data_IF_563971774129
#
_entry.id   IF_563971774129
#
_cell.length_a   1.000
_cell.length_b   1.000
_cell.length_c   1.000
_cell.angle_alpha   90.00
_cell.angle_beta   90.00
_cell.angle_gamma   90.00
#
_symmetry.space_group_name_H-M   'P 1'
#
loop_
_entity.id
_entity.type
_entity.pdbx_description
1 polymer ?
#
# COMPACT_ATOMS: atom_id res chain seq x y z
N UNK A 1 -32.32 49.81 -14.73
CA UNK A 1 -33.11 48.68 -14.21
C UNK A 1 -31.57 47.67 -13.97
N UNK A 2 -31.39 47.36 -12.43
CA UNK A 2 -30.65 47.07 -11.90
C UNK A 2 -30.63 45.76 -12.22
N UNK A 3 -29.41 44.65 -12.28
CA UNK A 3 -29.46 43.66 -12.07
C UNK A 3 -29.92 42.53 -10.31
N UNK A 4 -30.69 41.16 -10.86
CA UNK A 4 -30.01 40.57 -10.25
C UNK A 4 -30.18 38.97 -10.90
N UNK A 5 -28.51 38.31 -10.99
CA UNK A 5 -27.80 37.25 -11.05
C UNK A 5 -28.41 36.35 -10.83
N UNK A 6 -29.00 34.95 -11.10
CA UNK A 6 -28.43 33.86 -10.12
C UNK A 6 -29.21 33.50 -8.74
N UNK A 7 -29.77 32.27 -8.88
CA UNK A 7 -29.57 31.34 -7.68
C UNK A 7 -29.98 29.86 -8.40
N UNK A 8 -28.77 29.43 -8.93
CA UNK A 8 -28.54 27.83 -9.81
C UNK A 8 -28.22 27.38 -8.12
N UNK A 9 -28.95 26.56 -7.42
CA UNK A 9 -28.87 26.02 -6.00
C UNK A 9 -28.63 24.65 -6.92
N UNK A 10 -27.48 24.57 -7.10
CA UNK A 10 -27.13 22.77 -6.98
C UNK A 10 -27.29 22.25 -5.93
N UNK A 11 -28.48 21.61 -5.63
CA UNK A 11 -28.98 20.76 -4.48
C UNK A 11 -28.15 19.46 -5.04
N UNK A 12 -27.29 18.90 -4.34
CA UNK A 12 -26.58 17.41 -4.36
C UNK A 12 -27.68 16.85 -3.91
N UNK A 13 -28.27 15.51 -4.86
CA UNK A 13 -29.18 14.68 -3.74
C UNK A 13 -28.79 13.66 -2.51
N UNK A 14 -29.39 13.59 -1.53
CA UNK A 14 -29.07 13.12 -0.81
C UNK A 14 -27.79 12.04 -1.19
N UNK A 15 -26.81 11.76 -0.19
CA UNK A 15 -26.58 10.10 -0.63
C UNK A 15 -26.44 9.21 -0.06
N UNK A 16 -27.69 8.77 -0.30
CA UNK A 16 -28.34 7.61 0.22
C UNK A 16 -27.69 6.09 0.16
N UNK A 17 -26.51 6.32 -0.77
CA UNK A 17 -25.60 5.15 -0.68
C UNK A 17 -24.21 5.36 -0.88
N UNK A 18 -23.43 4.51 -0.39
CA UNK A 18 -21.73 4.49 -0.14
C UNK A 18 -21.59 3.08 0.33
N UNK A 19 -20.10 3.09 -0.62
CA UNK A 19 -18.99 2.46 -0.23
C UNK A 19 -18.60 2.14 0.93
N UNK A 20 -17.67 0.86 1.39
CA UNK A 20 -17.25 0.80 2.75
C UNK A 20 -16.61 0.00 2.81
N UNK A 21 -15.22 0.12 3.06
CA UNK A 21 -14.50 -1.01 3.72
C UNK A 21 -14.40 -1.39 4.77
N UNK A 22 -14.32 -3.12 4.93
CA UNK A 22 -14.60 -3.54 6.10
C UNK A 22 -13.76 -4.02 7.24
N UNK A 23 -12.79 -4.28 6.54
CA UNK A 23 -11.25 -4.16 6.85
C UNK A 23 -10.25 -3.11 6.40
N UNK A 24 -9.31 -3.21 7.50
CA UNK A 24 -7.93 -1.70 7.44
C UNK A 24 -7.43 -2.39 6.47
N UNK A 25 -5.88 -2.27 6.18
CA UNK A 25 -5.01 -2.14 5.68
C UNK A 25 -3.67 -2.85 6.50
N UNK A 26 -2.88 -3.86 6.27
CA UNK A 26 -2.19 -4.15 6.93
C UNK A 26 -0.55 -3.55 6.36
N UNK A 27 -0.23 -2.99 7.51
CA UNK A 27 1.22 -1.87 7.49
C UNK A 27 2.31 -2.80 7.99
N UNK A 28 3.57 -2.01 7.60
CA UNK A 28 3.81 -1.13 6.78
C UNK A 28 3.78 -2.46 4.90
N UNK A 29 2.91 -1.53 4.28
CA UNK A 29 2.61 -2.57 3.03
C UNK A 29 4.48 -1.70 2.16
N UNK A 30 5.21 -3.02 1.43
CA UNK A 30 6.03 -2.91 1.01
C UNK A 30 5.60 -3.08 -0.48
N UNK A 31 6.46 -2.34 -1.12
CA UNK A 31 6.29 -1.76 -2.33
C UNK A 31 6.69 -3.05 -3.48
N UNK A 32 5.78 -3.85 -4.42
CA UNK A 32 5.94 -5.22 -5.37
C UNK A 32 5.48 -6.49 -4.52
N UNK A 33 4.38 -6.08 -3.32
CA UNK A 33 4.25 -7.40 -2.39
C UNK A 33 3.01 -7.05 -2.47
N UNK A 34 1.98 -7.60 -2.61
CA UNK A 34 0.73 -8.03 -2.29
C UNK A 34 -0.29 -7.04 -1.02
N UNK A 35 -0.85 -6.18 -1.02
CA UNK A 35 -1.24 -5.17 -0.44
C UNK A 35 -2.57 -6.26 0.42
N UNK A 36 -2.46 -6.80 1.90
CA UNK A 36 -3.06 -7.28 2.73
C UNK A 36 -4.35 -6.43 3.40
N UNK A 37 -5.14 -6.89 3.81
CA UNK A 37 -6.14 -6.77 4.75
C UNK A 37 -5.17 -6.91 6.34
N UNK A 38 -5.98 -6.27 7.32
CA UNK A 38 -5.65 -6.46 8.77
C UNK A 38 -5.93 -7.77 9.25
N UNK A 39 -5.44 -9.00 9.79
CA UNK A 39 -5.92 -9.40 10.35
C UNK A 39 -6.90 -10.15 11.32
N UNK A 40 -7.96 -9.39 10.95
CA UNK A 40 -9.34 -9.49 11.90
C UNK A 40 -10.07 -10.44 11.46
N UNK A 41 -10.07 -11.87 12.20
CA UNK A 41 -10.87 -13.12 12.50
C UNK A 41 -10.00 -14.29 11.13
N UNK A 42 -8.66 -13.69 10.97
CA UNK A 42 -8.16 -15.19 10.69
C UNK A 42 -7.85 -14.82 8.85
N UNK A 43 -8.44 -13.75 8.46
CA UNK A 43 -8.64 -13.49 6.99
C UNK A 43 -7.91 -12.20 6.72
N UNK A 44 -7.04 -12.20 5.71
CA UNK A 44 -5.80 -10.73 5.21
C UNK A 44 -6.58 -10.37 4.23
N UNK A 45 -8.19 -10.48 3.94
CA UNK A 45 -8.56 -10.10 2.97
C UNK A 45 -9.45 -8.72 2.84
N UNK A 46 -9.33 -7.80 2.27
CA UNK A 46 -9.51 -6.32 1.67
C UNK A 46 -11.26 -6.76 1.41
N UNK A 47 -12.27 -6.04 1.62
CA UNK A 47 -13.75 -6.50 1.80
C UNK A 47 -14.29 -4.71 1.63
N UNK A 48 -14.79 -4.67 0.56
CA UNK A 48 -15.63 -3.51 0.40
C UNK A 48 -17.38 -3.73 0.11
N UNK A 49 -18.14 -3.61 0.88
CA UNK A 49 -19.18 -3.39 0.91
C UNK A 49 -20.63 -2.21 0.54
N UNK A 50 -21.14 -2.28 0.08
CA UNK A 50 -22.50 -1.28 -0.26
C UNK A 50 -23.36 -0.98 0.67
N UNK A 51 -23.53 0.28 1.05
CA UNK A 51 -24.87 0.27 2.15
C UNK A 51 -25.61 1.83 2.01
N UNK A 52 -26.59 0.85 2.61
CA UNK A 52 -27.56 2.85 2.69
C UNK A 52 -26.72 3.75 3.98
N UNK A 53 -27.94 5.01 4.20
CA UNK A 53 -27.65 5.77 4.89
C UNK A 53 -27.41 5.36 6.64
N UNK A 54 -28.23 4.05 6.83
CA UNK A 54 -28.35 3.41 8.10
C UNK A 54 -27.49 2.37 8.23
N UNK A 55 -26.34 2.32 7.42
CA UNK A 55 -25.00 1.29 7.03
C UNK A 55 -25.61 0.07 7.22
N UNK A 56 -27.10 -0.33 6.81
CA UNK A 56 -27.59 -1.41 6.19
C UNK A 56 -26.90 -1.90 4.90
N UNK A 57 -26.47 -3.34 4.59
CA UNK A 57 -26.07 -3.81 3.33
C UNK A 57 -27.31 -3.72 2.39
N UNK A 58 -27.34 -3.04 1.26
CA UNK A 58 -27.65 -3.38 0.51
C UNK A 58 -27.23 -4.83 -0.69
N UNK A 59 -28.03 -5.65 -0.43
CA UNK A 59 -28.04 -6.63 -1.05
C UNK A 59 -28.96 -7.55 -2.28
N UNK A 60 -29.60 -6.77 -3.13
CA UNK A 60 -30.36 -6.92 -3.90
C UNK A 60 -30.56 -5.63 -5.06
N UNK A 61 -31.12 -5.55 -6.08
CA UNK A 61 -31.16 -4.67 -7.21
C UNK A 61 -29.36 -4.18 -7.78
N UNK A 62 -29.59 -3.84 -8.81
CA UNK A 62 -28.70 -3.13 -9.94
C UNK A 62 -27.50 -2.38 -9.19
N UNK A 63 -27.87 -2.02 -7.61
CA UNK A 63 -26.74 -0.98 -7.29
C UNK A 63 -26.05 -2.23 -6.32
N UNK A 64 -26.38 -3.51 -6.18
CA UNK A 64 -25.72 -4.41 -5.64
C UNK A 64 -24.83 -5.15 -6.53
N UNK A 65 -24.96 -4.95 -7.78
CA UNK A 65 -24.28 -5.59 -8.72
C UNK A 65 -23.22 -5.01 -9.35
N UNK A 66 -22.91 -3.30 -8.99
CA UNK A 66 -22.04 -2.36 -9.58
C UNK A 66 -20.67 -2.67 -9.55
N UNK A 67 -20.09 -2.82 -10.41
CA UNK A 67 -18.45 -2.67 -10.85
C UNK A 67 -17.72 -1.43 -10.04
N UNK A 68 -16.98 -1.45 -9.26
CA UNK A 68 -16.51 -1.16 -8.60
C UNK A 68 -14.50 -1.11 -8.51
N UNK A 69 -13.68 0.18 -8.84
CA UNK A 69 -12.80 0.05 -8.92
C UNK A 69 -11.78 0.61 -7.86
N UNK A 70 -10.80 0.13 -7.24
CA UNK A 70 -9.78 0.69 -6.57
C UNK A 70 -8.59 1.10 -6.85
N UNK A 71 -8.58 1.95 -6.62
CA UNK A 71 -7.28 3.83 -6.59
C UNK A 71 -6.51 3.92 -5.33
N UNK A 72 -5.44 4.92 -5.74
CA UNK A 72 -4.58 5.10 -4.33
C UNK A 72 -4.26 6.66 -3.93
N UNK A 73 -4.98 7.38 -3.14
CA UNK A 73 -4.61 8.25 -2.72
C UNK A 73 -3.63 8.77 -1.43
N UNK A 74 -3.32 10.10 -1.86
CA UNK A 74 -2.57 10.51 -0.32
C UNK A 74 -2.53 10.01 0.73
N UNK A 75 -1.94 9.81 1.80
CA UNK A 75 -2.07 9.05 2.94
C UNK A 75 -2.96 10.65 4.27
N UNK A 76 -2.59 11.69 3.48
CA UNK A 76 -2.99 12.97 4.01
C UNK A 76 -4.28 14.08 3.52
N UNK A 77 -5.04 12.94 2.63
CA UNK A 77 -6.71 13.52 1.97
C UNK A 77 -7.75 13.40 2.75
N UNK A 78 -8.53 14.39 2.91
CA UNK A 78 -9.15 14.82 3.32
C UNK A 78 -10.55 13.23 3.82
N UNK A 79 -11.22 13.66 4.60
CA UNK A 79 -11.97 12.84 5.32
C UNK A 79 -13.62 13.33 4.65
N UNK A 80 -13.54 14.57 4.17
CA UNK A 80 -14.70 14.87 3.55
C UNK A 80 -14.37 15.57 2.22
N UNK A 81 -14.85 15.40 1.11
CA UNK A 81 -14.81 15.39 -0.36
C UNK A 81 -15.94 15.40 -0.67
N UNK A 82 -15.68 16.09 -2.05
CA UNK A 82 -16.99 15.68 -3.10
C UNK A 82 -16.22 14.49 -3.97
N UNK A 83 -17.41 14.09 -5.02
CA UNK A 83 -17.04 12.89 -5.67
C UNK A 83 -15.85 13.54 -7.16
N UNK A 84 -15.65 15.43 -7.40
CA UNK A 84 -14.81 15.63 -8.37
C UNK A 84 -13.50 15.80 -7.44
N UNK A 85 -13.45 16.10 -6.36
CA UNK A 85 -12.17 16.31 -5.31
C UNK A 85 -11.53 15.04 -4.92
N UNK A 86 -12.36 13.68 -4.90
CA UNK A 86 -11.76 12.01 -4.55
C UNK A 86 -11.03 11.47 -6.09
N UNK A 87 -11.77 12.07 -7.63
CA UNK A 87 -11.46 12.16 -8.89
C UNK A 87 -9.80 12.31 -9.06
N UNK A 88 -9.85 13.69 -8.63
CA UNK A 88 -8.77 14.66 -8.98
C UNK A 88 -7.58 14.21 -8.39
N UNK A 89 -8.06 13.58 -7.62
CA UNK A 89 -7.10 13.49 -5.75
C UNK A 89 -6.13 11.70 -6.52
N UNK A 90 -6.94 10.83 -6.73
CA UNK A 90 -5.90 9.75 -6.95
C UNK A 90 -5.07 9.92 -8.30
N UNK A 91 -3.83 8.83 -7.39
CA UNK A 91 -2.40 9.21 -7.66
C UNK A 91 -2.59 8.33 -9.17
N UNK A 92 -2.32 9.11 -9.86
CA UNK A 92 -1.58 8.71 -11.76
C UNK A 92 -0.44 8.83 -11.51
N UNK A 93 0.81 8.83 -10.99
CA UNK A 93 1.60 9.19 -11.13
C UNK A 93 2.47 10.63 -11.51
N UNK A 94 3.32 11.14 -10.94
CA UNK A 94 3.73 12.46 -10.95
C UNK A 94 4.05 13.11 -11.94
N UNK A 95 4.51 12.38 -12.71
CA UNK A 95 5.37 13.07 -14.49
C UNK A 95 4.56 12.47 -15.44
N UNK A 96 4.32 11.43 -15.75
CA UNK A 96 3.56 10.54 -16.88
C UNK A 96 1.97 9.61 -16.65
N UNK A 97 1.06 10.15 -16.00
CA UNK A 97 0.29 9.93 -15.82
C UNK A 97 -0.34 8.00 -15.82
N UNK A 98 1.22 7.12 -15.10
CA UNK A 98 0.92 5.75 -15.15
C UNK A 98 0.48 5.33 -13.66
N UNK A 99 -0.63 4.87 -13.33
CA UNK A 99 -0.66 3.99 -12.02
C UNK A 99 0.45 3.22 -11.19
N UNK A 100 0.16 3.99 -9.84
CA UNK A 100 1.44 3.15 -9.23
C UNK A 100 0.81 1.93 -8.84
N UNK A 101 -0.21 2.16 -8.64
CA UNK A 101 -1.54 1.20 -8.14
C UNK A 101 -1.56 0.44 -8.96
N UNK A 102 -0.97 -1.10 -9.41
CA UNK A 102 -1.26 -2.75 -9.91
C UNK A 102 -1.69 -3.40 -10.03
N UNK A 103 -2.02 -3.94 -10.40
CA UNK A 103 -2.74 -5.54 -10.38
C UNK A 103 -4.77 -5.83 -10.62
N UNK A 104 -5.27 -6.60 -9.87
CA UNK A 104 -6.51 -6.79 -10.03
C UNK A 104 -7.53 -5.30 -9.12
N UNK A 105 -7.40 -4.53 -10.27
CA UNK A 105 -8.15 -3.06 -9.74
C UNK A 105 -9.21 -3.32 -9.71
N UNK A 106 -10.09 -3.83 -10.18
CA UNK A 106 -11.71 -3.62 -9.96
C UNK A 106 -12.50 -5.00 -9.96
N UNK A 107 -13.35 -5.28 -9.54
CA UNK A 107 -14.23 -6.20 -9.45
C UNK A 107 -16.22 -5.72 -9.25
N UNK A 108 -16.40 -6.87 -9.66
CA UNK A 108 -17.92 -6.74 -9.44
C UNK A 108 -18.48 -7.03 -8.13
N UNK A 109 -19.69 -6.12 -7.26
CA UNK A 109 -20.19 -6.63 -6.21
C UNK A 109 -20.87 -7.86 -6.51
N UNK A 110 -21.19 -8.67 -5.53
CA UNK A 110 -22.27 -9.71 -5.30
C UNK A 110 -23.08 -9.72 -4.38
N UNK A 111 -24.10 -9.26 -4.59
CA UNK A 111 -24.80 -9.12 -3.66
C UNK A 111 -24.70 -7.51 -2.30
N UNK A 112 -24.20 -6.81 -3.11
CA UNK A 112 -23.51 -5.71 -2.52
C UNK A 112 -22.28 -6.05 -1.65
N UNK A 113 -21.41 -7.17 -1.64
CA UNK A 113 -20.07 -7.31 -1.47
C UNK A 113 -19.28 -7.95 -2.52
N UNK A 114 -17.42 -7.08 -1.74
CA UNK A 114 -16.72 -7.86 -3.15
C UNK A 114 -15.30 -7.91 -2.28
N UNK A 115 -14.28 -8.44 -2.47
CA UNK A 115 -13.36 -8.60 -2.29
C UNK A 115 -12.10 -7.71 -3.10
N UNK A 116 -11.21 -7.28 -2.75
CA UNK A 116 -10.72 -6.94 -3.64
C UNK A 116 -9.41 -7.98 -3.70
N UNK A 117 -9.12 -8.11 -5.46
CA UNK A 117 -8.09 -8.56 -5.83
C UNK A 117 -6.53 -8.61 -5.17
N UNK A 118 -5.62 -8.99 -6.35
CA UNK A 118 -4.24 -9.14 -5.95
C UNK A 118 -3.54 -7.49 -6.80
N UNK A 119 -3.64 -6.73 -5.55
CA UNK A 119 -3.15 -5.72 -5.71
C UNK A 119 -1.70 -4.93 -5.18
N UNK A 120 -0.71 -4.40 -5.70
CA UNK A 120 0.42 -3.56 -5.07
C UNK A 120 0.66 -2.41 -5.95
N UNK A 121 1.68 -1.53 -5.06
CA UNK A 121 2.25 -0.76 -5.31
C UNK A 121 3.73 -0.83 -6.00
N UNK A 122 3.61 -0.42 -7.29
CA UNK A 122 4.78 -0.37 -8.43
C UNK A 122 6.23 0.19 -7.30
N UNK A 123 7.18 -0.76 -7.54
CA UNK A 123 8.55 -0.76 -7.33
C UNK A 123 9.42 0.34 -8.25
N UNK A 124 9.27 1.03 -7.95
CA UNK A 124 10.35 2.77 -9.55
C UNK A 124 11.71 2.18 -8.18
N UNK A 125 12.52 3.05 -9.45
CA UNK A 125 13.70 3.02 -9.17
C UNK A 125 14.17 3.84 -8.51
N UNK A 126 13.21 5.31 -8.21
CA UNK A 126 13.48 6.36 -6.89
C UNK A 126 12.96 5.62 -5.94
N UNK A 127 13.51 5.77 -5.12
CA UNK A 127 12.99 5.23 -3.71
C UNK A 127 11.86 6.12 -3.09
N UNK A 128 10.75 5.11 -2.86
CA UNK A 128 10.03 5.64 -2.20
C UNK A 128 9.61 6.27 -0.66
N UNK A 129 10.19 7.13 -0.74
CA UNK A 129 10.61 7.80 0.64
C UNK A 129 9.65 7.45 1.70
N UNK A 130 9.29 7.15 2.78
CA UNK A 130 8.10 6.79 3.72
C UNK A 130 7.07 7.80 3.14
N UNK A 131 6.03 7.17 2.79
CA UNK A 131 4.78 7.61 2.24
C UNK A 131 3.76 6.94 2.88
N UNK A 132 2.92 7.71 2.91
CA UNK A 132 0.91 7.07 3.22
C UNK A 132 0.45 7.49 2.76
N UNK A 133 -0.40 6.49 2.38
CA UNK A 133 -1.52 6.41 1.36
C UNK A 133 -2.77 5.78 1.77
N UNK A 134 -3.85 5.87 0.78
CA UNK A 134 -5.09 5.78 1.16
C UNK A 134 -5.80 4.78 0.43
N UNK A 135 -6.44 3.50 0.40
CA UNK A 135 -7.03 3.19 -0.86
C UNK A 135 -8.41 3.20 -0.53
N UNK A 136 -8.91 4.16 -2.02
CA UNK A 136 -10.02 4.61 -2.26
C UNK A 136 -10.85 3.15 -3.20
N UNK A 137 -11.93 3.29 -3.15
CA UNK A 137 -12.85 2.36 -3.51
C UNK A 137 -13.92 3.15 -4.15
N UNK A 138 -14.06 3.21 -5.88
CA UNK A 138 -15.32 3.72 -6.23
C UNK A 138 -16.33 3.37 -7.50
N UNK A 139 -17.41 3.59 -7.77
CA UNK A 139 -18.10 3.20 -8.90
C UNK A 139 -17.99 3.31 -10.40
N UNK A 140 -16.99 1.58 -11.48
CA UNK A 140 -16.63 2.34 -12.81
C UNK A 140 -17.78 2.85 -13.84
N UNK A 141 -18.52 3.62 -13.20
CA UNK A 141 -19.92 4.08 -14.37
C UNK A 141 -19.59 5.64 -14.10
N UNK A 142 -19.16 6.19 -13.71
CA UNK A 142 -19.13 7.63 -13.37
C UNK A 142 -20.49 8.51 -12.94
N UNK A 143 -21.01 7.58 -12.58
CA UNK A 143 -22.09 8.00 -11.76
C UNK A 143 -22.00 8.57 -10.19
N UNK A 144 -22.55 9.32 -9.79
CA UNK A 144 -22.19 10.05 -8.40
C UNK A 144 -23.37 9.60 -7.63
N UNK A 145 -24.30 8.76 -7.96
CA UNK A 145 -25.18 7.82 -6.81
C UNK A 145 -24.69 7.11 -5.71
N UNK A 146 -23.58 6.47 -5.97
CA UNK A 146 -22.80 5.75 -4.33
C UNK A 146 -21.18 6.67 -4.61
N UNK A 147 -21.54 7.34 -3.13
CA UNK A 147 -20.54 7.65 -2.35
C UNK A 147 -19.55 6.51 -2.17
N UNK A 148 -17.78 7.41 -2.70
CA UNK A 148 -17.02 6.60 -2.54
C UNK A 148 -16.05 5.84 -1.07
N UNK A 149 -15.52 5.40 -0.88
CA UNK A 149 -15.05 4.82 0.39
C UNK A 149 -13.34 5.50 0.20
N UNK A 150 -12.96 5.46 1.29
CA UNK A 150 -11.28 5.54 1.39
C UNK A 150 -10.82 4.40 2.84
N UNK A 151 -9.41 3.98 2.77
CA UNK A 151 -9.54 3.27 3.93
C UNK A 151 -8.39 4.29 4.71
N UNK A 152 -8.35 4.01 6.11
CA UNK A 152 -7.24 4.55 7.24
C UNK A 152 -5.83 4.82 6.08
N UNK A 153 -5.51 5.88 6.54
CA UNK A 153 -3.83 6.16 6.02
C UNK A 153 -2.91 4.95 6.18
N UNK A 154 -2.09 4.15 5.70
CA UNK A 154 -1.49 3.05 5.97
C UNK A 154 0.16 3.18 5.26
N UNK A 155 1.51 2.77 5.70
CA UNK A 155 2.84 3.43 5.67
C UNK A 155 2.96 2.49 4.19
N UNK A 156 3.55 2.89 2.95
CA UNK A 156 4.38 2.28 2.56
C UNK A 156 5.76 2.70 2.18
N UNK A 157 6.86 1.16 1.95
CA UNK A 157 8.26 1.21 2.52
C UNK A 157 8.39 1.14 0.93
N UNK A 158 9.68 0.91 0.60
CA UNK A 158 10.41 0.65 -0.46
C UNK A 158 11.19 -1.17 0.10
N UNK A 159 10.61 -2.05 -0.74
CA UNK A 159 10.93 -3.58 -0.87
C UNK A 159 12.50 -3.56 0.09
N UNK A 160 13.61 -2.78 -0.75
CA UNK A 160 14.73 -2.63 0.07
C UNK A 160 15.21 -2.36 1.25
N UNK A 161 14.14 -1.87 1.72
CA UNK A 161 14.29 -1.38 3.08
C UNK A 161 13.99 -2.73 3.81
N UNK A 162 13.36 -3.60 3.82
CA UNK A 162 12.92 -5.17 4.25
C UNK A 162 14.07 -5.85 3.99
N UNK A 163 15.00 -5.79 3.23
CA UNK A 163 16.20 -6.57 2.70
C UNK A 163 17.43 -5.75 3.89
N UNK A 164 16.84 -4.63 4.24
CA UNK A 164 17.99 -4.16 4.76
C UNK A 164 18.36 -4.19 6.40
N UNK A 165 17.46 -5.04 6.89
CA UNK A 165 17.29 -5.35 8.19
C UNK A 165 18.24 -5.43 8.86
N UNK A 166 19.76 -4.97 8.45
CA UNK A 166 21.10 -4.86 9.79
C UNK A 166 21.04 -4.13 10.54
N UNK A 167 19.82 -3.03 11.34
CA UNK A 167 19.70 -2.24 11.95
C UNK A 167 19.47 -2.91 13.73
N UNK A 168 18.99 -4.48 13.56
CA UNK A 168 19.18 -5.13 14.82
C UNK A 168 20.42 -5.02 15.61
N UNK A 169 20.35 -5.22 16.92
CA UNK A 169 21.94 -5.65 17.61
C UNK A 169 22.41 -6.72 16.98
N UNK A 170 23.89 -6.61 16.92
CA UNK A 170 24.62 -7.69 16.27
C UNK A 170 25.07 -8.60 17.38
N UNK A 171 24.61 -9.69 16.86
CA UNK A 171 25.16 -11.40 17.87
C UNK A 171 26.21 -11.73 17.37
N UNK A 172 26.96 -12.80 18.40
CA UNK A 172 28.34 -13.39 17.68
C UNK A 172 27.36 -14.11 16.21
N UNK A 173 26.74 -15.33 16.57
CA UNK A 173 26.20 -16.04 15.39
C UNK A 173 25.29 -15.46 14.29
N UNK A 174 25.48 -14.12 14.39
CA UNK A 174 25.06 -13.51 13.20
C UNK A 174 25.95 -13.99 12.13
N UNK A 175 25.55 -13.52 10.48
CA UNK A 175 26.37 -13.98 9.39
C UNK A 175 26.79 -12.45 9.40
N UNK A 176 28.01 -12.97 9.06
CA UNK A 176 29.27 -11.99 8.57
C UNK A 176 28.43 -10.92 7.08
N UNK A 177 27.40 -11.19 6.57
CA UNK A 177 26.48 -10.56 5.94
C UNK A 177 26.14 -9.09 6.72
N UNK A 178 25.58 -9.53 8.03
CA UNK A 178 24.87 -8.43 8.82
C UNK A 178 25.89 -7.22 9.22
N UNK A 179 27.27 -7.11 9.13
CA UNK A 179 28.51 -6.55 9.45
C UNK A 179 28.35 -5.16 8.36
N UNK A 180 28.82 -4.23 8.79
CA UNK A 180 28.59 -2.39 7.96
C UNK A 180 29.49 -3.24 6.70
N UNK A 181 28.93 -2.38 5.62
CA UNK A 181 29.75 -2.20 4.46
C UNK A 181 30.03 -4.13 3.77
N UNK A 182 29.48 -5.29 4.39
CA UNK A 182 29.20 -6.48 3.64
C UNK A 182 27.95 -7.07 3.16
N UNK A 183 27.26 -6.64 1.98
CA UNK A 183 26.30 -7.03 1.56
C UNK A 183 26.21 -8.75 1.49
N UNK A 184 24.89 -9.03 1.46
CA UNK A 184 24.77 -10.40 1.53
C UNK A 184 25.12 -11.81 0.29
N UNK A 185 24.87 -10.62 -1.27
CA UNK A 185 25.10 -11.34 -2.28
C UNK A 185 26.65 -10.18 -2.49
N UNK A 186 26.92 -9.76 -1.93
CA UNK A 186 28.21 -9.08 -2.23
C UNK A 186 29.53 -9.99 -2.46
N UNK A 187 30.14 -9.21 -3.55
CA UNK A 187 31.57 -9.99 -3.37
C UNK A 187 32.63 -9.92 -2.12
N UNK A 188 32.58 -9.46 -0.82
CA UNK A 188 33.12 -9.10 -0.11
C UNK A 188 32.52 -10.78 0.74
N UNK A 189 31.03 -10.69 0.91
CA UNK A 189 30.69 -12.02 1.50
C UNK A 189 30.67 -13.56 0.85
N UNK A 190 31.40 -13.62 -0.31
CA UNK A 190 31.38 -14.86 -0.99
C UNK A 190 33.24 -14.70 -1.08
N UNK A 191 33.69 -13.74 -0.63
CA UNK A 191 35.11 -14.11 -0.29
C UNK A 191 35.57 -14.86 1.11
N UNK A 192 34.83 -13.80 2.23
CA UNK A 192 34.47 -14.52 3.57
C UNK A 192 34.13 -16.16 3.46
N UNK A 193 33.13 -16.49 3.31
CA UNK A 193 32.16 -17.21 3.11
C UNK A 193 32.97 -18.47 2.77
N UNK A 194 33.94 -18.19 1.36
CA UNK A 194 35.30 -19.20 0.92
C UNK A 194 36.16 -19.47 1.79
N UNK A 195 36.28 -18.52 2.48
CA UNK A 195 37.74 -18.91 4.04
C UNK A 195 36.83 -19.26 4.76
N UNK A 196 35.77 -19.84 5.25
CA UNK A 196 34.97 -20.49 5.97
C UNK A 196 34.62 -19.14 7.32
N UNK A 197 34.50 -17.63 6.96
CA UNK A 197 34.42 -17.03 7.87
C UNK A 197 32.68 -16.76 7.84
N UNK A 198 31.87 -17.73 8.71
CA UNK A 198 30.23 -17.30 7.91
C UNK A 198 29.89 -16.55 9.02
N UNK A 199 30.23 -16.33 10.60
CA UNK A 199 29.49 -15.09 11.35
C UNK A 199 30.32 -14.46 11.57
N UNK A 200 29.46 -13.09 12.64
CA UNK A 200 30.01 -12.37 13.20
C UNK A 200 31.61 -12.93 14.51
N UNK A 201 31.13 -13.93 15.12
CA UNK A 201 32.11 -14.72 15.35
C UNK A 201 33.50 -15.08 14.61
N UNK A 202 33.19 -16.05 13.87
CA UNK A 202 34.34 -16.20 13.04
C UNK A 202 35.46 -15.08 12.63
N UNK A 203 34.57 -13.98 11.92
CA UNK A 203 35.47 -12.18 11.96
C UNK A 203 36.17 -12.12 13.19
N UNK A 204 35.73 -12.06 13.98
CA UNK A 204 35.95 -11.50 15.13
C UNK A 204 37.26 -12.28 15.35
N UNK A 205 36.98 -13.63 15.72
CA UNK A 205 38.11 -14.62 15.72
C UNK A 205 39.38 -14.64 14.81
N UNK A 206 38.80 -14.54 13.62
CA UNK A 206 40.07 -14.26 12.71
C UNK A 206 40.76 -12.77 12.83
N UNK A 207 40.25 -11.73 13.30
CA UNK A 207 40.60 -10.85 13.35
C UNK A 207 41.64 -10.40 14.25
N UNK A 208 41.05 -11.58 15.51
CA UNK A 208 42.25 -11.10 16.45
C UNK A 208 43.50 -12.23 15.96
N UNK A 209 43.37 -13.13 15.43
CA UNK A 209 44.38 -14.51 15.50
C UNK A 209 45.13 -13.61 14.23
N UNK A 210 44.68 -13.30 13.24
CA UNK A 210 45.52 -12.72 12.19
C UNK A 210 45.12 -11.88 11.07
N UNK A 211 45.24 -10.82 11.43
CA UNK A 211 44.59 -9.47 10.73
C UNK A 211 44.53 -9.24 9.38
N UNK A 212 46.00 -9.61 9.27
CA UNK A 212 46.52 -9.30 7.84
C UNK A 212 45.98 -10.37 7.16
N UNK A 213 45.98 -11.47 7.29
CA UNK A 213 45.40 -12.83 6.11
C UNK A 213 43.78 -11.87 6.25
N UNK A 214 42.98 -11.67 7.25
CA UNK A 214 41.55 -10.89 6.90
C UNK A 214 41.56 -9.92 5.89
N UNK A 215 42.52 -8.69 5.79
CA UNK A 215 43.17 -7.72 5.12
C UNK A 215 42.95 -8.42 3.69
N UNK A 216 43.54 -10.09 3.36
CA UNK A 216 43.83 -10.11 2.13
C UNK A 216 42.45 -10.63 1.04
N UNK A 217 41.31 -11.04 2.60
CA UNK A 217 39.82 -11.48 1.76
C UNK A 217 39.19 -10.16 1.30
#
# INVERSE_FOLDING_TARGET
>A
MIVQVSNTHIYSKPENYRLKFVSGVACPVFTGKKIKGEASGGSELIDVILVDSHNKIINDGPLASKRVRIVLLPGCFDDIWTSLQFENNIITDWKNKKNILQGDLSFNLEHGRGTVGKIWIKHDKNHLSKSKFRLGAMVDDGSFEIKEAITNPFEAKDRRIELNSKNGPLNLDDKVSRLKNIGKKGSICKRLENEKIMTVKDFLDKLSSNPLALQKV
#
